data_IF_634958986020
#
_entry.id   IF_634958986020
#
_cell.length_a   1.000
_cell.length_b   1.000
_cell.length_c   1.000
_cell.angle_alpha   90.00
_cell.angle_beta   90.00
_cell.angle_gamma   90.00
#
_symmetry.space_group_name_H-M   'P 1'
#
loop_
_entity.id
_entity.type
_entity.pdbx_description
1 polymer ?
#
# COMPACT_ATOMS: atom_id res chain seq x y z
N UNK A 1 -25.87 -2.39 52.10
CA UNK A 1 -24.41 -2.23 51.57
C UNK A 1 -23.86 -3.03 50.55
N UNK A 2 -24.05 -2.23 49.16
CA UNK A 2 -23.68 -2.67 47.89
C UNK A 2 -22.33 -2.32 47.27
N UNK A 3 -21.27 -3.13 47.49
CA UNK A 3 -20.11 -2.93 47.22
C UNK A 3 -19.83 -2.54 45.80
N UNK A 4 -19.54 -1.78 44.79
CA UNK A 4 -19.36 -1.58 43.85
C UNK A 4 -18.07 -1.89 43.28
N UNK A 5 -18.02 -3.10 42.55
CA UNK A 5 -16.56 -3.44 41.55
C UNK A 5 -16.54 -1.96 40.62
N UNK A 6 -15.60 -1.45 40.71
CA UNK A 6 -14.75 -1.37 39.55
C UNK A 6 -14.30 -2.23 38.75
N UNK A 7 -14.71 -2.48 37.68
CA UNK A 7 -13.96 -2.84 36.40
C UNK A 7 -12.85 -2.34 36.17
N UNK A 8 -11.95 -2.37 35.96
CA UNK A 8 -10.51 -1.44 35.39
C UNK A 8 -10.50 -1.98 33.77
N UNK A 9 -10.21 -1.38 32.99
CA UNK A 9 -10.18 -1.01 31.66
C UNK A 9 -8.60 -1.26 31.62
N UNK A 10 -7.79 -2.67 31.34
CA UNK A 10 -6.83 -2.36 31.11
C UNK A 10 -6.68 -3.91 30.13
N UNK A 11 -7.40 -3.36 29.13
CA UNK A 11 -7.33 -4.60 28.17
C UNK A 11 -6.89 -3.88 26.39
N UNK A 12 -5.62 -3.66 26.39
CA UNK A 12 -5.20 -3.20 24.86
C UNK A 12 -3.53 -3.76 25.17
N UNK A 13 -2.91 -3.69 25.70
CA UNK A 13 -1.77 -4.72 25.65
C UNK A 13 -1.05 -5.47 25.81
N UNK A 14 -2.49 -7.12 25.81
CA UNK A 14 -2.14 -8.62 25.71
C UNK A 14 -1.94 -9.04 24.26
N UNK A 15 -2.85 -8.21 23.90
CA UNK A 15 -2.84 -9.00 22.06
C UNK A 15 -1.42 -8.95 21.53
N UNK A 16 -0.81 -7.80 21.50
CA UNK A 16 0.13 -7.77 20.66
C UNK A 16 1.27 -9.22 21.07
N UNK A 17 1.42 -9.12 22.21
CA UNK A 17 2.46 -10.22 22.87
C UNK A 17 1.40 -11.07 23.25
N UNK A 18 0.61 -11.76 23.15
CA UNK A 18 -0.07 -13.30 22.49
C UNK A 18 0.18 -13.46 21.11
N UNK A 19 0.02 -12.52 20.29
CA UNK A 19 0.48 -12.59 19.08
C UNK A 19 1.66 -13.28 18.84
N UNK A 20 2.90 -12.77 19.31
CA UNK A 20 4.11 -12.85 19.21
C UNK A 20 4.60 -14.13 19.67
N UNK A 21 4.47 -14.55 20.67
CA UNK A 21 4.72 -15.30 21.51
C UNK A 21 3.64 -16.62 20.65
N UNK A 22 2.13 -16.69 20.35
CA UNK A 22 2.02 -17.54 19.44
C UNK A 22 2.78 -17.98 18.01
N UNK A 23 3.16 -16.91 17.32
CA UNK A 23 3.99 -16.56 16.51
C UNK A 23 5.20 -17.42 15.98
N UNK A 24 6.04 -17.10 17.67
CA UNK A 24 7.36 -17.96 17.87
C UNK A 24 6.80 -19.01 17.87
N UNK A 25 6.49 -20.10 18.72
CA UNK A 25 5.81 -20.83 18.97
C UNK A 25 5.55 -22.17 17.75
N UNK A 26 4.55 -21.40 16.47
CA UNK A 26 4.33 -21.93 15.63
C UNK A 26 5.53 -21.73 14.48
N UNK A 27 6.53 -21.02 14.65
CA UNK A 27 7.49 -20.71 13.53
C UNK A 27 8.56 -21.92 14.34
N UNK A 28 8.92 -22.11 15.70
CA UNK A 28 9.83 -23.16 16.30
C UNK A 28 9.37 -24.32 15.76
N UNK A 29 8.17 -24.68 15.66
CA UNK A 29 7.22 -26.00 15.23
C UNK A 29 7.84 -26.32 13.85
N UNK A 30 7.80 -25.03 12.84
CA UNK A 30 7.62 -25.49 11.16
C UNK A 30 9.08 -25.51 11.55
N UNK A 31 9.80 -25.04 11.66
CA UNK A 31 11.49 -25.16 11.67
C UNK A 31 11.73 -26.46 12.39
N UNK A 32 11.29 -27.15 13.14
CA UNK A 32 11.61 -28.76 13.31
C UNK A 32 11.46 -29.47 12.65
N UNK A 33 9.93 -29.30 11.69
CA UNK A 33 9.59 -30.17 10.54
C UNK A 33 10.52 -29.95 9.36
N UNK A 34 11.18 -28.69 9.13
CA UNK A 34 12.27 -28.62 8.25
C UNK A 34 13.24 -29.28 8.33
N UNK A 35 13.90 -29.26 9.82
CA UNK A 35 15.02 -29.65 10.02
C UNK A 35 14.28 -31.92 9.86
N UNK A 36 13.62 -31.95 10.14
CA UNK A 36 13.30 -33.27 9.88
C UNK A 36 12.91 -33.98 8.38
N UNK A 37 12.35 -32.56 7.44
CA UNK A 37 12.20 -33.49 6.46
C UNK A 37 13.37 -33.22 4.98
N UNK A 38 13.98 -32.29 5.71
CA UNK A 38 15.20 -32.03 4.85
C UNK A 38 16.22 -32.27 5.32
N UNK A 39 17.40 -33.05 4.59
CA UNK A 39 18.80 -33.36 4.71
C UNK A 39 19.72 -32.15 5.39
N UNK A 40 20.58 -32.30 6.62
CA UNK A 40 21.19 -31.85 7.37
C UNK A 40 22.02 -30.98 6.19
N UNK A 41 22.92 -31.74 4.83
CA UNK A 41 23.36 -31.59 3.93
C UNK A 41 22.93 -30.11 3.25
N UNK A 42 21.61 -30.35 2.44
CA UNK A 42 20.49 -29.07 2.33
C UNK A 42 20.35 -28.17 3.20
N UNK A 43 19.92 -28.22 4.53
CA UNK A 43 19.69 -27.34 5.22
C UNK A 43 21.53 -26.29 5.49
N UNK A 44 22.65 -26.65 5.45
CA UNK A 44 23.32 -26.27 5.80
C UNK A 44 24.14 -25.30 4.21
N UNK A 45 23.53 -25.17 3.19
CA UNK A 45 23.34 -24.74 1.81
C UNK A 45 22.69 -23.53 1.93
N UNK A 46 21.81 -23.95 2.55
CA UNK A 46 20.86 -22.63 2.68
C UNK A 46 21.05 -21.40 3.71
N UNK A 47 22.01 -20.18 3.27
CA UNK A 47 21.97 -18.70 4.13
C UNK A 47 20.59 -18.73 5.11
N UNK A 48 19.37 -18.71 4.56
CA UNK A 48 18.29 -18.53 5.74
C UNK A 48 17.15 -18.97 5.60
N UNK A 49 16.51 -19.14 6.56
CA UNK A 49 15.30 -19.43 6.57
C UNK A 49 13.90 -19.05 7.11
N UNK A 50 12.82 -18.19 6.53
CA UNK A 50 11.92 -17.26 6.60
C UNK A 50 10.88 -17.91 6.80
N UNK A 51 9.92 -17.51 7.87
CA UNK A 51 8.91 -17.99 8.41
C UNK A 51 7.68 -17.18 8.43
N UNK A 52 6.80 -16.64 7.32
CA UNK A 52 5.98 -16.15 7.37
C UNK A 52 4.55 -16.19 8.40
N UNK A 53 4.47 -15.12 8.80
CA UNK A 53 3.02 -15.03 9.38
C UNK A 53 1.95 -14.78 8.92
N UNK A 54 0.94 -15.29 9.56
CA UNK A 54 -0.63 -15.31 8.79
C UNK A 54 -0.97 -13.36 8.68
N UNK A 55 -1.33 -13.22 7.28
CA UNK A 55 -1.07 -11.55 7.67
C UNK A 55 -2.22 -10.77 8.42
N UNK A 56 -2.20 -9.86 9.27
CA UNK A 56 -3.30 -8.98 9.70
C UNK A 56 -3.65 -7.84 9.16
N UNK A 57 -4.93 -7.87 9.67
CA UNK A 57 -6.18 -6.65 8.89
C UNK A 57 -5.06 -5.34 8.34
N UNK A 58 -4.30 -4.70 9.36
CA UNK A 58 -3.90 -3.81 9.49
C UNK A 58 -2.30 -3.65 7.96
N UNK A 59 -1.95 -4.96 8.09
CA UNK A 59 -0.90 -5.06 6.95
C UNK A 59 -1.83 -5.65 5.67
N UNK A 60 -3.02 -6.07 5.45
CA UNK A 60 -3.75 -6.08 4.30
C UNK A 60 -3.91 -5.09 3.89
N UNK A 61 -4.44 -3.84 4.52
CA UNK A 61 -4.31 -2.19 4.28
C UNK A 61 -3.31 -1.37 3.99
N UNK A 62 -2.29 -1.61 4.43
CA UNK A 62 -1.10 -1.32 3.59
C UNK A 62 -1.12 -2.29 2.01
N UNK A 63 -0.95 -3.26 2.17
CA UNK A 63 -0.87 -3.99 0.98
C UNK A 63 -2.22 -3.48 0.02
N UNK A 64 -2.97 -2.68 -0.07
CA UNK A 64 -3.83 -2.52 -0.23
C UNK A 64 -3.16 -0.90 -0.86
N UNK A 65 -2.92 -0.09 0.17
CA UNK A 65 -2.13 1.23 -0.49
C UNK A 65 -0.90 1.05 -1.65
N UNK A 66 -0.16 -0.16 -1.62
CA UNK A 66 0.91 -0.05 -2.27
C UNK A 66 0.44 -0.66 -4.03
N UNK A 67 -0.71 -1.44 -3.52
CA UNK A 67 -1.31 -1.81 -4.96
C UNK A 67 -1.62 -0.39 -6.05
N UNK A 68 -2.55 0.09 -4.94
CA UNK A 68 -3.05 1.76 -5.12
C UNK A 68 -2.14 2.59 -5.73
N UNK A 69 -1.19 2.49 -5.47
CA UNK A 69 0.30 3.19 -5.08
C UNK A 69 1.02 3.10 -6.95
N UNK A 70 0.55 2.26 -7.22
CA UNK A 70 0.89 1.21 -8.45
C UNK A 70 -0.13 2.25 -9.44
N UNK A 71 -1.28 1.92 -9.32
CA UNK A 71 -2.29 1.93 -9.93
C UNK A 71 -2.18 3.94 -10.02
N UNK A 72 -2.02 4.75 -9.00
CA UNK A 72 -1.34 6.06 -9.30
C UNK A 72 -0.29 6.67 -9.93
N UNK A 73 0.83 5.67 -10.27
CA UNK A 73 1.79 5.92 -10.89
C UNK A 73 1.11 5.83 -12.65
N UNK A 74 0.35 4.95 -12.91
CA UNK A 74 -0.31 4.90 -14.48
C UNK A 74 -0.97 5.51 -14.55
N UNK A 75 -2.00 6.18 -13.54
CA UNK A 75 -2.81 7.78 -13.95
C UNK A 75 -1.80 8.87 -14.00
N UNK A 76 -1.02 8.69 -13.14
CA UNK A 76 -0.13 9.91 -13.39
C UNK A 76 0.86 10.26 -14.71
N UNK A 77 1.11 9.62 -15.47
CA UNK A 77 1.78 9.32 -16.70
C UNK A 77 0.38 10.33 -17.19
N UNK A 78 -1.23 10.81 -17.31
CA UNK A 78 -1.98 10.59 -18.14
C UNK A 78 -2.21 12.04 -17.13
N UNK A 79 -1.73 12.62 -16.34
CA UNK A 79 -2.15 13.84 -15.60
C UNK A 79 -3.67 13.87 -14.76
N UNK A 80 -3.93 12.26 -14.54
CA UNK A 80 -5.19 12.18 -13.79
C UNK A 80 -4.90 11.52 -12.34
N UNK A 81 -5.20 12.44 -11.27
CA UNK A 81 -4.47 11.98 -9.90
C UNK A 81 -6.00 11.26 -8.85
N UNK A 82 -5.47 10.51 -8.43
CA UNK A 82 -6.35 9.29 -8.01
C UNK A 82 -6.53 9.12 -6.17
N UNK A 83 -7.41 9.34 -5.61
CA UNK A 83 -7.77 9.82 -4.33
C UNK A 83 -9.06 8.40 -4.29
N UNK A 84 -8.70 7.75 -2.70
CA UNK A 84 -9.63 6.43 -2.34
C UNK A 84 -10.16 7.00 -0.80
N UNK A 85 -11.28 6.98 -0.44
CA UNK A 85 -12.05 6.23 0.86
C UNK A 85 -11.49 5.68 1.60
N UNK A 86 -11.28 6.15 2.43
CA UNK A 86 -11.31 4.83 3.70
C UNK A 86 -12.09 3.46 3.92
N UNK A 87 -13.39 4.02 4.07
CA UNK A 87 -14.21 3.03 3.48
C UNK A 87 -14.14 1.91 2.80
N UNK A 88 -14.05 2.38 1.18
CA UNK A 88 -13.24 1.53 -0.35
C UNK A 88 -12.20 1.06 -0.18
N UNK A 89 -11.37 1.36 0.97
CA UNK A 89 -10.25 0.53 0.95
C UNK A 89 -9.99 -0.45 1.92
N UNK A 90 -10.96 -0.24 3.36
CA UNK A 90 -11.59 -1.62 4.04
C UNK A 90 -12.27 -2.64 3.13
N UNK A 91 -13.14 -2.27 2.31
CA UNK A 91 -13.69 -2.80 1.55
C UNK A 91 -13.00 -3.94 0.71
N UNK A 92 -11.84 -3.21 -0.05
CA UNK A 92 -10.82 -3.83 -1.26
C UNK A 92 -10.11 -5.11 -0.05
N UNK A 93 -9.44 -4.64 1.24
CA UNK A 93 -8.74 -5.48 2.19
C UNK A 93 -9.61 -6.37 2.70
N UNK A 94 -10.94 -6.34 2.70
CA UNK A 94 -11.57 -7.07 3.56
C UNK A 94 -12.21 -8.39 2.02
N UNK A 95 -12.52 -8.11 0.82
CA UNK A 95 -12.91 -8.34 -0.40
C UNK A 95 -11.91 -9.61 -0.88
N UNK A 96 -10.52 -8.94 -1.16
CA UNK A 96 -9.29 -9.07 -1.37
C UNK A 96 -8.79 -10.24 -0.89
N UNK A 97 -9.22 -10.23 0.43
CA UNK A 97 -8.35 -11.49 1.67
C UNK A 97 -9.19 -12.60 1.22
N UNK A 98 -8.25 -13.75 1.92
CA UNK A 98 -8.52 -15.03 1.34
C UNK A 98 -7.85 -15.70 2.72
N UNK A 99 -8.07 -16.51 3.71
CA UNK A 99 -7.10 -17.04 4.87
C UNK A 99 -6.12 -18.02 3.91
N UNK A 100 -6.45 -18.52 3.02
CA UNK A 100 -5.56 -19.56 2.41
C UNK A 100 -4.54 -19.03 1.12
N UNK A 101 -5.01 -18.26 0.47
CA UNK A 101 -4.25 -17.66 -0.54
C UNK A 101 -3.96 -16.15 -0.40
N UNK A 102 -3.87 -15.67 0.79
CA UNK A 102 -3.48 -14.65 1.26
C UNK A 102 -3.82 -13.33 0.59
N UNK A 103 -3.18 -12.27 0.67
CA UNK A 103 -3.43 -11.14 -0.72
C UNK A 103 -3.60 -11.82 -1.74
N UNK A 104 -3.41 -12.79 -2.47
CA UNK A 104 -3.33 -13.09 -4.35
C UNK A 104 -4.64 -12.31 -4.52
N UNK A 105 -5.89 -12.85 -4.01
CA UNK A 105 -7.18 -12.66 -4.64
C UNK A 105 -7.21 -10.70 -4.95
N UNK A 106 -6.89 -10.00 -3.94
CA UNK A 106 -6.58 -8.66 -4.02
C UNK A 106 -6.17 -7.99 -5.37
N UNK A 107 -5.32 -8.39 -5.89
CA UNK A 107 -4.46 -7.89 -7.06
C UNK A 107 -5.81 -8.38 -8.01
N UNK A 108 -6.47 -8.76 -8.53
CA UNK A 108 -7.70 -9.73 -9.47
C UNK A 108 -9.13 -8.52 -8.94
N UNK A 109 -8.99 -8.44 -7.39
CA UNK A 109 -10.36 -7.49 -7.46
C UNK A 109 -9.74 -6.02 -7.67
N UNK A 110 -8.24 -5.73 -7.48
CA UNK A 110 -8.15 -4.43 -8.30
C UNK A 110 -8.33 -4.01 -9.54
N UNK A 111 -8.16 -4.75 -9.88
CA UNK A 111 -7.91 -4.93 -11.77
C UNK A 111 -9.24 -4.36 -12.25
N UNK A 112 -10.19 -5.75 -11.73
CA UNK A 112 -11.69 -5.70 -12.31
C UNK A 112 -12.50 -4.71 -11.88
N UNK A 113 -12.27 -3.89 -10.65
CA UNK A 113 -12.99 -3.20 -10.08
C UNK A 113 -12.61 -1.68 -10.06
N UNK A 114 -11.30 -1.65 -10.33
CA UNK A 114 -10.41 -0.73 -10.24
C UNK A 114 -10.30 -0.34 -11.45
N UNK A 115 -9.16 -1.03 -12.01
CA UNK A 115 -8.70 -0.76 -13.15
C UNK A 115 -9.27 -0.85 -14.40
N UNK A 116 -10.46 -1.76 -14.72
CA UNK A 116 -10.97 -1.78 -15.47
C UNK A 116 -11.91 -0.51 -15.34
N UNK A 117 -13.08 -0.33 -14.64
CA UNK A 117 -13.49 0.82 -14.48
C UNK A 117 -12.83 2.32 -14.39
N UNK A 118 -11.37 2.31 -14.48
CA UNK A 118 -11.29 3.67 -14.28
C UNK A 118 -10.38 3.68 -16.02
N UNK A 119 -10.40 2.44 -16.79
CA UNK A 119 -9.69 2.45 -18.33
C UNK A 119 -11.00 2.87 -18.84
N UNK A 120 -12.12 2.93 -18.27
CA UNK A 120 -14.22 2.82 -19.25
C UNK A 120 -13.93 4.63 -18.93
N UNK A 121 -13.95 4.89 -17.98
CA UNK A 121 -14.04 6.17 -17.53
C UNK A 121 -13.07 7.35 -18.25
N UNK A 122 -11.92 7.01 -18.57
CA UNK A 122 -10.60 7.85 -19.34
C UNK A 122 -11.16 7.29 -20.93
N UNK A 123 -11.73 6.19 -21.62
CA UNK A 123 -11.85 6.30 -22.38
C UNK A 123 -13.25 6.61 -23.40
N UNK A 124 -14.05 6.63 -22.35
CA UNK A 124 -15.22 7.55 -22.44
C UNK A 124 -15.18 8.99 -21.96
N UNK A 125 -14.02 9.68 -21.73
CA UNK A 125 -13.79 11.43 -21.57
C UNK A 125 -14.41 11.74 -20.62
N UNK A 126 -14.92 10.98 -19.60
CA UNK A 126 -15.47 11.50 -18.32
C UNK A 126 -14.45 11.47 -17.29
N UNK A 127 -12.97 10.97 -17.35
CA UNK A 127 -11.80 11.74 -16.69
C UNK A 127 -11.00 11.99 -17.58
N UNK A 128 -10.44 13.33 -17.81
CA UNK A 128 -9.35 13.83 -18.67
C UNK A 128 -8.70 14.37 -17.45
N UNK A 129 -7.00 14.61 -18.10
CA UNK A 129 -5.82 15.36 -17.36
C UNK A 129 -6.90 16.72 -16.72
N UNK A 130 -5.78 16.40 -15.62
CA UNK A 130 -6.14 17.75 -14.50
C UNK A 130 -7.13 17.06 -13.77
N UNK A 131 -7.87 16.44 -13.87
CA UNK A 131 -8.86 15.56 -12.91
C UNK A 131 -8.58 14.98 -11.51
N UNK A 132 -9.10 14.65 -10.77
CA UNK A 132 -9.07 13.93 -9.60
C UNK A 132 -10.28 12.91 -9.86
N UNK A 133 -9.96 11.19 -10.05
CA UNK A 133 -10.56 10.30 -9.46
C UNK A 133 -10.90 9.91 -8.03
N UNK A 134 -11.77 9.70 -7.62
CA UNK A 134 -12.09 9.58 -6.27
C UNK A 134 -12.76 8.37 -6.23
N UNK A 135 -12.17 7.01 -5.78
CA UNK A 135 -12.83 6.24 -5.44
C UNK A 135 -13.54 5.83 -3.96
N UNK A 136 -15.12 5.52 -4.15
CA UNK A 136 -15.54 5.96 -3.12
C UNK A 136 -16.57 4.19 -2.70
N UNK A 137 -17.14 3.53 -2.06
CA UNK A 137 -18.68 2.94 -1.78
C UNK A 137 -20.03 3.56 -1.95
N UNK A 138 -20.43 2.99 -3.32
CA UNK A 138 -22.22 3.48 -3.27
C UNK A 138 -23.05 3.09 -2.18
N UNK A 139 -24.45 3.57 -2.51
CA UNK A 139 -25.50 3.15 -1.20
C UNK A 139 -25.84 1.42 -1.04
N UNK A 140 -24.86 0.84 -1.90
CA UNK A 140 -25.10 -0.69 -2.42
C UNK A 140 -24.05 -1.03 -1.64
N UNK A 141 -22.65 -0.90 -1.46
CA UNK A 141 -21.57 -0.94 -1.03
C UNK A 141 -20.65 -1.69 -2.32
N UNK A 142 -20.48 -1.03 -2.94
CA UNK A 142 -20.12 -1.18 -4.41
C UNK A 142 -18.84 -0.30 -4.71
N UNK A 143 -17.54 -0.61 -5.30
CA UNK A 143 -16.76 0.50 -6.03
C UNK A 143 -17.51 1.30 -6.74
N UNK A 144 -17.69 2.64 -6.51
CA UNK A 144 -17.59 3.73 -7.08
C UNK A 144 -16.70 4.47 -7.84
N UNK A 145 -16.60 4.86 -9.11
CA UNK A 145 -15.91 6.16 -9.29
C UNK A 145 -16.21 7.23 -9.43
N UNK A 146 -15.57 8.61 -9.00
CA UNK A 146 -16.32 9.73 -9.37
C UNK A 146 -15.42 10.37 -9.88
N UNK A 147 -15.60 11.36 -11.01
CA UNK A 147 -14.61 12.81 -11.25
C UNK A 147 -15.11 13.93 -10.14
N UNK A 148 -13.81 14.51 -9.80
CA UNK A 148 -13.65 15.73 -9.15
C UNK A 148 -12.76 16.65 -10.21
N UNK A 149 -13.24 17.78 -10.74
CA UNK A 149 -12.21 18.79 -11.19
C UNK A 149 -11.17 19.28 -10.07
N UNK A 150 -9.58 18.70 -10.20
CA UNK A 150 -9.08 19.70 -9.67
C UNK A 150 -9.20 21.20 -9.49
N UNK A 151 -9.22 21.57 -8.24
CA UNK A 151 -9.03 22.85 -7.46
C UNK A 151 -7.47 22.98 -8.35
N UNK A 152 -7.29 24.12 -8.86
CA UNK A 152 -5.48 24.50 -9.55
C UNK A 152 -4.60 24.47 -8.24
N UNK A 153 -4.11 23.71 -7.66
CA UNK A 153 -3.26 23.66 -6.92
C UNK A 153 -1.95 23.99 -7.99
N UNK A 154 -1.39 25.34 -8.19
CA UNK A 154 -0.22 25.88 -8.72
C UNK A 154 0.73 25.45 -7.85
N UNK A 155 1.38 24.07 -9.17
CA UNK A 155 3.09 23.25 -8.95
C UNK A 155 3.87 24.50 -8.77
N UNK A 156 4.50 24.75 -7.65
CA UNK A 156 5.82 25.61 -7.95
C UNK A 156 6.44 25.36 -8.60
N UNK A 157 6.64 25.90 -9.93
CA UNK A 157 7.63 25.96 -10.70
C UNK A 157 8.79 26.10 -10.14
N UNK A 158 9.72 24.19 -10.59
CA UNK A 158 11.23 24.55 -9.91
C UNK A 158 12.10 25.62 -10.64
N UNK A 159 12.57 26.50 -10.00
CA UNK A 159 13.61 27.96 -10.86
C UNK A 159 14.51 26.69 -11.13
N UNK A 160 14.66 26.67 -12.87
CA UNK A 160 16.12 26.46 -13.07
C UNK A 160 17.24 27.11 -12.47
N UNK A 161 18.05 26.62 -11.84
CA UNK A 161 19.52 27.20 -11.80
C UNK A 161 20.34 27.46 -12.59
N UNK A 162 19.68 28.58 -13.10
CA UNK A 162 20.76 29.41 -13.97
C UNK A 162 22.04 28.96 -13.40
N UNK A 163 23.08 28.61 -14.28
CA UNK A 163 24.30 28.61 -14.07
C UNK A 163 25.33 30.01 -14.26
N UNK A 164 25.90 31.19 -13.43
CA UNK A 164 27.02 32.15 -14.44
C UNK A 164 28.03 31.84 -14.50
N UNK A 165 27.51 31.93 -16.17
CA UNK A 165 29.16 31.88 -16.96
C UNK A 165 30.46 32.70 -16.18
N UNK A 166 31.51 32.20 -16.25
CA UNK A 166 32.76 32.80 -15.66
C UNK A 166 33.31 33.34 -16.97
N UNK A 167 33.03 34.99 -17.23
CA UNK A 167 33.98 35.84 -17.84
C UNK A 167 35.49 35.17 -17.59
N UNK A 168 36.07 34.41 -18.69
CA UNK A 168 37.74 34.97 -18.61
C UNK A 168 38.24 36.02 -19.58
N UNK A 169 38.14 36.85 -18.44
CA UNK A 169 39.18 38.24 -19.16
C UNK A 169 40.60 37.89 -18.89
N UNK A 170 41.29 37.80 -20.16
CA UNK A 170 42.81 37.61 -20.75
C UNK A 170 43.15 38.91 -20.12
N UNK A 171 44.68 39.20 -19.00
CA UNK A 171 45.08 40.06 -19.47
C UNK A 171 46.88 39.48 -19.43
N UNK A 172 46.84 40.27 -20.25
CA UNK A 172 48.14 39.95 -21.77
C UNK A 172 49.05 41.52 -20.36
N UNK A 173 50.65 40.94 -20.92
CA UNK A 173 51.51 41.87 -21.42
C UNK A 173 52.35 41.60 -19.73
N UNK A 174 54.00 41.43 -19.66
CA UNK A 174 54.58 42.07 -20.77
C UNK A 174 55.90 42.20 -19.64
N UNK A 175 57.19 41.64 -20.04
CA UNK A 175 58.21 42.05 -19.90
C UNK A 175 59.06 40.68 -19.96
#
# INVERSE_FOLDING_TARGET
MYKRQTLGFAAKSNDAQTDESAYERMREKVMEEVKRFFRPEFLNRIDSTVVFHQLTQAEILEIVDLMMDQVRGELGEKEIDLEMTEPAKVYLGEKGFDPILGARPLRRLIQNEIEDALSDEVLSRRLVAGDVALIDLDSEGAIKIDSKKAKVKAKPRSKAKSEPEAEAEAAASGD
#
